data_IF_705495375623
#
_entry.id   IF_705495375623
#
_cell.length_a   1.000
_cell.length_b   1.000
_cell.length_c   1.000
_cell.angle_alpha   90.00
_cell.angle_beta   90.00
_cell.angle_gamma   90.00
#
_symmetry.space_group_name_H-M   'P 1'
#
loop_
_entity.id
_entity.type
_entity.pdbx_description
1 polymer ?
#
# COMPACT_ATOMS: atom_id res chain seq x y z
N UNK A 1 22.83 21.45 -7.71
CA UNK A 1 21.22 21.11 -7.61
C UNK A 1 21.16 20.37 -6.78
N UNK A 2 20.25 20.13 -6.28
CA UNK A 2 20.03 19.19 -5.20
C UNK A 2 18.82 18.41 -5.34
N UNK A 3 19.12 17.55 -6.17
CA UNK A 3 18.23 16.79 -6.86
C UNK A 3 18.14 15.47 -6.56
N UNK A 4 16.59 15.76 -5.14
CA UNK A 4 16.24 14.66 -5.07
C UNK A 4 15.03 14.28 -6.01
N UNK A 5 15.17 13.26 -6.70
CA UNK A 5 14.34 13.12 -7.12
C UNK A 5 12.60 12.62 -7.24
N UNK A 6 11.73 13.51 -7.69
CA UNK A 6 10.20 13.18 -7.10
C UNK A 6 9.52 12.26 -6.76
N UNK A 7 9.03 12.07 -5.38
CA UNK A 7 8.66 10.32 -4.77
C UNK A 7 7.36 9.54 -5.45
N UNK A 8 7.74 8.62 -5.96
CA UNK A 8 6.20 8.35 -6.62
C UNK A 8 5.61 7.10 -5.80
N UNK A 9 4.07 7.24 -5.53
CA UNK A 9 3.39 6.76 -5.36
C UNK A 9 2.30 6.42 -5.78
N UNK A 10 2.16 5.10 -6.10
CA UNK A 10 0.76 4.42 -6.32
C UNK A 10 -0.17 3.52 -5.47
N UNK A 11 -1.18 4.08 -5.26
CA UNK A 11 -2.37 3.75 -4.37
C UNK A 11 -3.74 2.86 -4.89
N UNK A 12 -4.15 2.53 -4.09
CA UNK A 12 -5.23 1.55 -4.47
C UNK A 12 -4.90 0.78 -5.81
N UNK A 13 -4.02 -0.50 -5.54
CA UNK A 13 -3.49 -1.42 -5.71
C UNK A 13 -4.49 -2.16 -5.84
N UNK A 14 -5.09 -3.36 -6.45
CA UNK A 14 -5.87 -4.74 -6.65
C UNK A 14 -5.62 -5.92 -7.32
N UNK A 15 -4.35 -5.94 -7.85
CA UNK A 15 -3.69 -6.83 -8.50
C UNK A 15 -2.13 -7.13 -8.57
N UNK A 16 -1.67 -8.06 -8.43
CA UNK A 16 -0.30 -8.37 -8.08
C UNK A 16 0.94 -7.62 -8.77
N UNK A 17 0.12 -8.09 -10.32
CA UNK A 17 0.84 -7.97 -11.73
C UNK A 17 1.09 -6.32 -11.60
N UNK A 18 -0.03 -5.86 -11.12
CA UNK A 18 -0.05 -3.98 -11.36
C UNK A 18 0.93 -3.50 -10.36
N UNK A 19 1.35 -4.25 -9.17
CA UNK A 19 1.93 -3.96 -8.22
C UNK A 19 3.45 -4.50 -8.95
N UNK A 20 3.66 -5.35 -9.14
CA UNK A 20 4.95 -5.77 -10.25
C UNK A 20 5.43 -5.03 -10.81
N UNK A 21 5.07 -4.69 -11.84
CA UNK A 21 4.95 -3.65 -12.67
C UNK A 21 5.57 -2.31 -12.18
N UNK A 22 4.77 -1.34 -11.24
CA UNK A 22 5.39 -0.35 -10.61
C UNK A 22 6.69 -0.78 -9.70
N UNK A 23 6.73 -1.46 -9.00
CA UNK A 23 7.61 -1.95 -8.58
C UNK A 23 9.03 -1.82 -9.43
N UNK A 24 8.89 -2.18 -10.57
CA UNK A 24 9.49 -2.38 -11.44
C UNK A 24 10.16 -1.01 -12.05
N UNK A 25 9.18 -0.49 -12.05
CA UNK A 25 9.50 1.42 -12.87
C UNK A 25 9.93 2.49 -11.93
N UNK A 26 10.54 1.52 -10.83
CA UNK A 26 11.19 2.33 -9.48
C UNK A 26 10.12 3.40 -8.92
N UNK A 27 8.66 2.87 -8.86
CA UNK A 27 7.64 3.13 -7.51
C UNK A 27 8.22 3.42 -6.72
N UNK A 28 8.35 4.40 -5.29
CA UNK A 28 9.40 4.25 -4.29
C UNK A 28 7.83 3.64 -2.94
N UNK A 29 6.77 4.10 -3.41
CA UNK A 29 5.71 3.79 -2.70
C UNK A 29 4.13 2.68 -3.37
N UNK A 30 4.15 1.81 -2.38
CA UNK A 30 3.04 1.20 -3.53
C UNK A 30 1.59 0.79 -2.20
N UNK A 31 0.44 1.37 -2.07
CA UNK A 31 -0.54 1.68 -1.58
C UNK A 31 -1.72 0.30 -1.75
N UNK A 32 -2.62 -0.28 -0.18
CA UNK A 32 -3.35 -0.55 -1.01
C UNK A 32 -4.36 -0.37 0.28
N UNK A 33 -5.56 -0.08 -0.18
CA UNK A 33 -6.90 0.43 0.94
C UNK A 33 -7.66 -0.91 1.78
N UNK A 34 -7.08 -0.87 2.93
CA UNK A 34 -7.64 -1.52 3.56
C UNK A 34 -8.74 -1.96 4.44
N UNK A 35 -9.32 -0.71 4.10
CA UNK A 35 -10.90 -0.34 5.07
C UNK A 35 -11.50 -1.02 4.10
N UNK A 36 -12.93 -1.80 4.60
CA UNK A 36 -14.12 -2.29 3.70
C UNK A 36 -14.95 -1.38 2.86
N UNK A 37 -15.75 -1.86 2.29
CA UNK A 37 -16.52 -0.73 1.52
C UNK A 37 -16.03 0.43 0.54
N UNK A 38 -14.83 0.36 -0.03
CA UNK A 38 -14.74 1.03 -1.36
C UNK A 38 -14.26 -0.22 -2.25
N UNK A 39 -15.02 0.85 -3.24
CA UNK A 39 -14.48 0.27 -4.76
C UNK A 39 -12.90 -0.58 -5.12
N UNK A 40 -12.09 0.13 -4.25
CA UNK A 40 -10.56 -0.76 -4.72
C UNK A 40 -10.45 -1.37 -3.20
N UNK A 41 -10.54 -1.66 -1.96
CA UNK A 41 -10.46 -2.48 -1.02
C UNK A 41 -10.27 -3.26 -1.10
N UNK A 42 -9.30 -4.06 -0.62
CA UNK A 42 -8.54 -5.43 -0.10
C UNK A 42 -8.38 -6.28 0.91
N UNK A 43 -8.46 -7.37 1.26
CA UNK A 43 -8.19 -7.65 2.37
C UNK A 43 -6.36 -7.50 2.63
N UNK A 44 -6.46 -8.29 4.13
CA UNK A 44 -5.19 -7.90 4.21
C UNK A 44 -4.20 -8.95 3.59
N UNK A 45 -4.67 -10.62 3.90
CA UNK A 45 -4.38 -11.17 3.32
C UNK A 45 -4.12 -11.24 1.79
N UNK A 46 -4.84 -10.80 1.04
CA UNK A 46 -5.07 -10.45 -0.54
C UNK A 46 -3.92 -9.03 -1.04
N UNK A 47 -3.91 -8.24 -0.11
CA UNK A 47 -3.27 -7.17 -0.32
C UNK A 47 -1.25 -7.71 -0.18
N UNK A 48 -1.23 -8.49 0.83
CA UNK A 48 0.08 -9.18 1.26
C UNK A 48 0.35 -10.25 -0.28
N UNK A 49 -0.61 -10.60 -0.73
CA UNK A 49 -0.48 -11.08 -2.04
C UNK A 49 0.38 -10.26 -3.32
N UNK A 50 -0.62 -9.21 -3.16
CA UNK A 50 -0.36 -8.18 -4.11
C UNK A 50 1.09 -7.43 -4.18
N UNK A 51 1.20 -7.30 -2.82
CA UNK A 51 2.74 -6.54 -2.67
C UNK A 51 3.76 -7.65 -2.57
N UNK A 52 3.69 -8.95 -2.66
CA UNK A 52 4.57 -10.26 -2.12
C UNK A 52 5.88 -9.79 -3.62
N UNK A 53 7.08 -9.87 -3.34
CA UNK A 53 8.05 -9.62 -4.18
C UNK A 53 8.39 -8.34 -4.79
N UNK A 54 7.56 -7.42 -3.92
CA UNK A 54 8.00 -6.17 -5.09
C UNK A 54 9.36 -5.00 -3.33
N UNK A 55 9.49 -4.66 -3.63
CA UNK A 55 10.93 -3.85 -2.82
C UNK A 55 10.70 -2.49 -2.39
N UNK A 56 9.41 -1.63 -3.22
CA UNK A 56 8.49 -0.30 -2.89
C UNK A 56 8.45 -0.56 -1.51
N UNK A 57 7.92 0.81 -0.74
CA UNK A 57 7.40 0.56 0.97
C UNK A 57 5.97 0.41 0.58
N UNK A 58 5.79 -0.08 1.45
CA UNK A 58 4.44 -0.33 1.52
C UNK A 58 3.42 0.50 2.19
N UNK A 59 2.09 1.17 2.02
CA UNK A 59 1.62 1.67 2.62
C UNK A 59 -0.14 1.59 2.86
N UNK A 60 0.09 1.26 3.93
CA UNK A 60 -1.17 0.57 4.28
C UNK A 60 -2.53 2.16 4.60
N UNK A 61 -3.72 2.02 3.74
CA UNK A 61 -4.26 3.36 3.57
C UNK A 61 -5.72 3.02 4.14
N UNK A 62 -6.55 3.39 5.64
CA UNK A 62 -7.30 3.15 6.15
C UNK A 62 -8.35 4.44 6.11
N UNK A 63 -9.52 3.76 6.35
CA UNK A 63 -10.44 4.83 6.35
C UNK A 63 -11.39 4.56 7.77
N UNK A 64 -11.74 5.78 8.79
CA UNK A 64 -12.81 5.49 9.84
C UNK A 64 -12.68 4.23 10.77
N UNK A 65 -11.08 3.86 10.40
CA UNK A 65 -11.04 2.91 11.43
C UNK A 65 -10.36 3.60 13.00
N UNK A 66 -10.35 2.81 13.93
CA UNK A 66 -10.02 3.08 15.13
C UNK A 66 -8.55 3.25 15.02
N UNK A 67 -7.75 3.70 15.99
CA UNK A 67 -6.66 3.84 15.98
C UNK A 67 -5.59 1.95 15.97
N UNK A 68 -6.49 1.26 16.89
CA UNK A 68 -6.18 -0.17 17.47
C UNK A 68 -6.20 -0.86 15.94
N UNK A 69 -7.23 -0.67 15.21
CA UNK A 69 -7.93 -1.21 13.84
C UNK A 69 -6.89 -0.70 12.45
N UNK A 70 -6.29 0.05 12.90
CA UNK A 70 -5.65 0.63 11.67
C UNK A 70 -4.78 0.18 12.06
N UNK A 71 -3.63 -0.13 13.13
CA UNK A 71 -2.39 -0.76 12.85
C UNK A 71 -2.19 -1.90 13.05
N UNK A 72 -3.55 -2.53 13.48
CA UNK A 72 -3.50 -4.16 13.24
C UNK A 72 -3.67 -4.90 11.48
N UNK A 73 -4.48 -3.64 10.90
CA UNK A 73 -4.56 -3.52 9.26
C UNK A 73 -3.35 -3.66 8.82
N UNK A 74 -2.54 -2.33 9.18
CA UNK A 74 -1.25 -2.15 9.08
C UNK A 74 -0.28 -3.12 9.08
N UNK A 75 0.11 -3.64 10.05
CA UNK A 75 0.80 -5.08 10.49
C UNK A 75 0.72 -6.35 9.58
N UNK A 76 -0.61 -5.94 9.41
CA UNK A 76 -1.04 -7.48 8.49
C UNK A 76 -0.66 -7.93 6.92
N UNK A 77 0.25 -6.55 6.68
CA UNK A 77 0.78 -6.37 5.72
C UNK A 77 2.01 -6.19 5.54
N UNK A 78 2.21 -5.90 6.71
CA UNK A 78 4.05 -5.61 7.19
C UNK A 78 3.95 -4.05 6.63
N UNK A 79 3.18 -2.89 6.45
CA UNK A 79 3.20 -2.03 6.40
C UNK A 79 4.62 -1.03 6.87
N UNK A 80 4.97 0.05 5.73
CA UNK A 80 6.16 0.78 6.09
C UNK A 80 5.49 2.21 6.63
N UNK A 81 4.26 2.44 6.16
CA UNK A 81 3.71 3.69 6.39
C UNK A 81 2.02 3.12 6.19
N UNK A 82 1.68 4.02 7.55
CA UNK A 82 0.01 3.94 7.75
C UNK A 82 -0.56 5.57 7.61
N UNK A 83 -1.19 5.28 6.35
CA UNK A 83 -2.11 6.53 5.41
C UNK A 83 -3.85 6.13 6.49
N UNK A 84 -3.59 8.02 7.01
CA UNK A 84 -5.12 7.64 7.52
C UNK A 84 -5.62 8.39 6.59
N UNK A 85 -6.97 8.24 6.07
CA UNK A 85 -7.53 8.80 5.19
C UNK A 85 -9.00 9.54 5.38
#
# INVERSE_FOLDING_TARGET
MSGHPPMVKICGLQRAQDAALADELGTDYLGVILSAGFSRSVSGPVAAQILSGTSARRVAVVVDESAEDALALAESIEADVLQLH
#
